data_IF_011087082737
#
_entry.id   IF_011087082737
#
_cell.length_a   1.000
_cell.length_b   1.000
_cell.length_c   1.000
_cell.angle_alpha   90.00
_cell.angle_beta   90.00
_cell.angle_gamma   90.00
#
_symmetry.space_group_name_H-M   'P 1'
#
loop_
_entity.id
_entity.type
_entity.pdbx_description
1 polymer ?
#
# COMPACT_ATOMS: atom_id res chain seq x y z
N UNK A 1 -7.46 16.58 -0.43
CA UNK A 1 -6.78 16.08 0.13
C UNK A 1 -6.58 14.47 -0.98
N UNK A 2 -5.97 13.11 -0.57
CA UNK A 2 -5.85 12.36 -1.74
C UNK A 2 -7.45 11.05 -1.34
N UNK A 3 -7.32 10.28 -2.90
CA UNK A 3 -8.69 9.65 -2.88
C UNK A 3 -8.74 8.29 -2.13
N UNK A 4 -7.69 8.47 -0.50
CA UNK A 4 -8.01 6.96 0.28
C UNK A 4 -8.74 7.87 1.07
N UNK A 5 -9.59 6.44 1.28
CA UNK A 5 -10.81 5.84 2.05
C UNK A 5 -12.25 6.69 1.77
N UNK A 6 -12.23 6.88 0.66
CA UNK A 6 -13.60 7.68 -0.03
C UNK A 6 -15.31 7.76 1.11
N UNK A 7 -15.07 6.29 1.77
CA UNK A 7 -16.50 6.60 2.97
C UNK A 7 -16.02 7.38 3.80
N UNK A 8 -14.83 8.10 4.30
CA UNK A 8 -14.69 9.48 5.28
C UNK A 8 -14.64 10.70 4.75
N UNK A 9 -14.80 10.79 3.33
CA UNK A 9 -15.18 11.95 2.41
C UNK A 9 -14.06 12.50 2.15
N UNK A 10 -12.98 11.62 1.10
CA UNK A 10 -12.16 11.70 0.37
C UNK A 10 -12.97 11.63 -1.04
N UNK A 11 -12.23 12.34 -1.81
CA UNK A 11 -12.56 13.04 -3.18
C UNK A 11 -11.43 13.37 -3.59
N UNK A 12 -11.84 13.10 -5.09
CA UNK A 12 -10.88 13.66 -6.02
C UNK A 12 -11.00 15.06 -6.54
N UNK A 13 -11.32 16.24 -5.77
CA UNK A 13 -11.76 17.45 -6.00
C UNK A 13 -10.44 18.29 -6.34
N UNK A 14 -9.61 18.25 -5.84
CA UNK A 14 -8.45 18.55 -5.67
C UNK A 14 -7.88 18.60 -6.69
N UNK A 15 -7.45 16.97 -7.46
CA UNK A 15 -7.49 16.99 -8.86
C UNK A 15 -7.97 17.57 -10.29
N UNK A 16 -9.34 17.21 -10.16
CA UNK A 16 -10.02 17.90 -11.10
C UNK A 16 -10.08 19.19 -10.97
N UNK A 17 -9.48 20.16 -9.78
CA UNK A 17 -10.22 21.70 -9.98
C UNK A 17 -8.17 21.77 -10.63
N UNK A 18 -7.47 21.41 -10.39
CA UNK A 18 -6.27 21.06 -10.71
C UNK A 18 -5.97 21.60 -12.84
N UNK A 19 -6.89 20.23 -13.08
CA UNK A 19 -7.36 19.76 -14.51
C UNK A 19 -7.28 20.37 -15.09
N UNK A 20 -8.82 21.73 -14.29
CA UNK A 20 -9.35 22.48 -14.73
C UNK A 20 -8.80 24.07 -15.36
N UNK A 21 -7.90 23.36 -14.74
CA UNK A 21 -6.96 25.19 -14.52
C UNK A 21 -5.78 24.88 -15.08
N UNK A 22 -5.69 23.67 -15.83
CA UNK A 22 -4.48 23.09 -16.95
C UNK A 22 -2.96 22.88 -16.34
N UNK A 23 -3.64 22.62 -15.40
CA UNK A 23 -2.42 21.91 -14.53
C UNK A 23 -2.15 20.66 -14.81
N UNK A 24 -0.96 20.03 -14.86
CA UNK A 24 -0.15 18.62 -14.88
C UNK A 24 -0.33 17.72 -13.13
N UNK A 25 -1.37 17.18 -13.28
CA UNK A 25 -1.58 16.09 -11.76
C UNK A 25 -1.05 15.07 -12.52
N UNK A 26 -0.32 14.37 -11.65
CA UNK A 26 0.42 12.99 -11.39
C UNK A 26 -0.64 12.06 -10.95
N UNK A 27 -1.02 11.08 -11.91
CA UNK A 27 -1.83 9.71 -11.39
C UNK A 27 -1.80 9.45 -10.37
N UNK A 28 -2.37 9.80 -9.24
CA UNK A 28 -2.69 9.06 -7.92
C UNK A 28 -2.56 7.79 -7.87
N UNK A 29 -1.65 7.05 -6.82
CA UNK A 29 -1.29 5.26 -7.07
C UNK A 29 -1.91 5.40 -5.58
N UNK A 30 -2.18 4.30 -5.01
CA UNK A 30 -2.24 3.53 -3.38
C UNK A 30 -0.62 3.89 -3.46
N UNK A 31 -0.53 4.11 -1.75
CA UNK A 31 0.93 4.19 -1.33
C UNK A 31 0.47 3.72 0.49
N UNK A 32 0.98 2.64 1.18
CA UNK A 32 0.99 3.06 2.64
C UNK A 32 0.49 1.73 2.71
N UNK A 33 0.20 0.67 1.91
CA UNK A 33 -1.21 -0.31 1.76
C UNK A 33 -0.49 -1.90 1.54
N UNK A 34 -1.27 -2.62 2.12
CA UNK A 34 -1.09 -3.95 2.09
C UNK A 34 -1.11 -4.62 0.23
N UNK A 35 -0.30 -5.52 0.70
CA UNK A 35 -0.41 -6.19 -0.48
C UNK A 35 -0.59 -7.48 -0.19
N UNK A 36 -1.30 -7.83 -1.55
CA UNK A 36 -2.40 -8.82 -2.29
C UNK A 36 -1.44 -9.87 -2.35
N UNK A 37 -1.60 -11.28 -2.31
CA UNK A 37 -0.87 -12.43 -2.57
C UNK A 37 -1.62 -13.50 -3.21
N UNK A 38 -1.62 -13.85 -4.17
CA UNK A 38 -1.97 -14.94 -5.35
C UNK A 38 -1.56 -15.60 -5.55
N UNK A 39 -2.01 -16.83 -6.55
CA UNK A 39 -1.78 -18.05 -7.24
C UNK A 39 -1.08 -19.10 -5.53
N UNK A 40 0.03 -19.29 -6.34
CA UNK A 40 0.71 -20.64 -5.62
C UNK A 40 1.28 -19.42 -3.96
N UNK A 41 0.86 -18.23 -3.59
CA UNK A 41 1.58 -17.78 -2.62
C UNK A 41 0.28 -17.82 -1.29
N UNK A 42 -0.73 -18.20 -2.34
CA UNK A 42 -1.96 -18.62 -1.01
C UNK A 42 -2.02 -19.63 0.25
N UNK A 43 -0.67 -20.08 -0.44
CA UNK A 43 -0.31 -21.24 0.99
C UNK A 43 -0.01 -20.47 2.00
N UNK A 44 0.59 -19.42 2.25
CA UNK A 44 0.86 -17.97 3.49
C UNK A 44 -0.28 -17.19 4.13
N UNK A 45 -1.89 -17.67 3.47
CA UNK A 45 -3.01 -17.43 4.22
C UNK A 45 -2.97 -18.31 5.79
N UNK A 46 -2.45 -19.62 5.65
CA UNK A 46 -2.23 -20.62 7.24
C UNK A 46 -1.36 -19.78 7.71
N UNK A 47 -0.74 -18.79 7.53
CA UNK A 47 -0.02 -18.04 8.61
C UNK A 47 -0.76 -16.73 8.97
N UNK A 48 -1.81 -16.41 8.39
CA UNK A 48 -2.46 -15.21 8.81
C UNK A 48 -2.57 -14.66 10.30
N UNK A 49 -2.04 -13.63 10.49
CA UNK A 49 -2.21 -13.73 12.27
C UNK A 49 -0.68 -13.17 12.95
N UNK A 50 0.27 -14.26 12.02
CA UNK A 50 1.89 -14.22 12.19
C UNK A 50 2.58 -13.16 11.91
N UNK A 51 3.08 -12.52 13.04
CA UNK A 51 3.90 -11.10 12.67
C UNK A 51 5.45 -11.85 13.00
N UNK A 52 6.30 -10.98 12.25
CA UNK A 52 7.71 -11.47 12.17
C UNK A 52 8.30 -10.15 11.70
N UNK A 53 9.72 -9.64 12.96
CA UNK A 53 10.73 -8.82 12.00
C UNK A 53 11.37 -8.92 10.56
N UNK A 54 11.11 -8.08 9.58
CA UNK A 54 11.93 -8.55 8.24
C UNK A 54 12.46 -7.38 7.99
N UNK A 55 13.24 -7.37 6.38
CA UNK A 55 13.56 -6.99 5.70
C UNK A 55 12.83 -6.83 4.48
N UNK A 56 12.04 -5.80 4.24
CA UNK A 56 11.08 -5.61 3.22
C UNK A 56 12.27 -4.67 2.33
N UNK A 57 12.04 -5.35 0.63
CA UNK A 57 13.01 -4.37 -0.39
C UNK A 57 12.88 -4.34 -1.41
N UNK A 58 12.33 -3.28 -1.97
CA UNK A 58 12.25 -2.89 -3.17
C UNK A 58 13.38 -2.43 -3.57
N UNK A 59 14.46 -3.00 -4.88
CA UNK A 59 15.68 -2.13 -5.77
C UNK A 59 17.03 -1.62 -4.88
N UNK A 60 17.05 -0.35 -4.16
CA UNK A 60 18.16 -0.26 -3.53
C UNK A 60 16.96 0.15 -2.11
N UNK A 61 16.37 0.13 -1.77
CA UNK A 61 15.22 0.83 -0.87
C UNK A 61 14.80 -0.72 0.25
N UNK A 62 14.96 -0.14 1.28
CA UNK A 62 15.05 -1.00 2.89
C UNK A 62 14.02 -0.87 3.83
N UNK A 63 13.30 -1.74 4.31
CA UNK A 63 12.64 -1.12 5.61
C UNK A 63 12.85 -2.43 6.81
N UNK A 64 13.76 -2.22 7.97
CA UNK A 64 13.68 -3.06 8.93
C UNK A 64 12.09 -3.16 9.82
N UNK A 65 11.17 -3.50 9.67
CA UNK A 65 9.95 -3.68 11.31
C UNK A 65 9.46 -4.88 10.84
N UNK A 66 8.20 -4.89 11.68
CA UNK A 66 7.59 -5.87 11.22
C UNK A 66 6.68 -6.15 10.21
N UNK A 67 6.78 -7.49 9.77
CA UNK A 67 5.73 -7.67 8.52
C UNK A 67 4.36 -8.40 9.24
N UNK A 68 3.19 -8.30 9.07
CA UNK A 68 1.87 -9.30 9.25
C UNK A 68 1.71 -10.19 8.09
N UNK A 69 1.49 -11.31 8.32
CA UNK A 69 0.70 -11.92 7.48
C UNK A 69 -0.71 -12.40 7.65
N UNK A 70 -1.29 -11.93 6.54
CA UNK A 70 -3.31 -12.17 6.74
C UNK A 70 -3.46 -12.66 5.53
N UNK A 71 -5.02 -12.92 6.24
CA UNK A 71 -6.09 -13.83 4.81
C UNK A 71 -5.69 -13.24 3.92
N UNK A 72 -5.38 -11.87 3.15
CA UNK A 72 -5.19 -11.73 1.90
C UNK A 72 -4.08 -11.39 0.84
N UNK A 73 -3.03 -11.62 2.16
CA UNK A 73 -1.51 -11.60 1.76
C UNK A 73 -0.42 -10.38 3.06
N UNK A 74 -0.04 -9.40 2.78
CA UNK A 74 1.08 -9.24 3.63
C UNK A 74 0.68 -7.56 4.37
N UNK A 75 0.99 -7.13 5.57
CA UNK A 75 0.58 -5.78 5.96
C UNK A 75 1.97 -5.75 6.69
N UNK A 76 1.66 -4.94 8.00
CA UNK A 76 2.35 -4.62 8.93
C UNK A 76 3.52 -3.07 8.43
N UNK A 77 4.37 -2.34 9.35
CA UNK A 77 5.10 -1.54 8.76
C UNK A 77 5.88 -1.31 7.51
N UNK A 78 6.91 -2.75 7.53
CA UNK A 78 7.72 -3.13 6.43
C UNK A 78 7.25 -2.87 5.37
N UNK A 79 5.88 -3.72 5.61
CA UNK A 79 5.15 -3.72 3.97
C UNK A 79 4.40 -2.77 3.50
N UNK A 80 4.26 -1.58 4.39
CA UNK A 80 2.96 -0.44 4.26
C UNK A 80 4.19 0.22 3.64
N UNK A 81 5.52 0.38 4.53
CA UNK A 81 6.64 1.63 3.52
C UNK A 81 6.78 0.63 2.18
N UNK A 82 7.54 -0.12 2.21
CA UNK A 82 7.90 -0.77 0.73
C UNK A 82 6.88 -0.48 -0.21
N UNK A 83 5.26 -0.91 0.06
CA UNK A 83 4.43 -0.37 -1.07
C UNK A 83 4.35 0.95 -1.93
N UNK A 84 5.25 1.70 -1.82
CA UNK A 84 5.33 2.97 -2.17
C UNK A 84 6.29 3.51 -3.04
N UNK A 85 7.00 2.54 -3.06
CA UNK A 85 8.45 2.00 -3.78
C UNK A 85 8.34 1.08 -5.23
#
# INVERSE_FOLDING_TARGET
GGPSIPQMGATGFAYDLARRFGLKVVEPRPALVPLTLGGEETLFRALSGVAAEVVARVGKTRFREAALFTHKGLSGPAILQVSSY
#
